data_IF_483203155505
#
_entry.id   IF_483203155505
#
_cell.length_a   1.000
_cell.length_b   1.000
_cell.length_c   1.000
_cell.angle_alpha   90.00
_cell.angle_beta   90.00
_cell.angle_gamma   90.00
#
_symmetry.space_group_name_H-M   'P 1'
#
loop_
_entity.id
_entity.type
_entity.pdbx_description
1 polymer ?
#
# COMPACT_ATOMS: atom_id res chain seq x y z
N UNK A 1 7.96 -35.90 -51.37
CA UNK A 1 6.52 -36.29 -50.94
C UNK A 1 6.73 -36.60 -49.48
N UNK A 2 7.03 -36.01 -48.56
CA UNK A 2 6.63 -34.58 -47.73
C UNK A 2 5.26 -34.96 -47.45
N UNK A 3 4.93 -35.01 -45.91
CA UNK A 3 4.32 -34.58 -45.65
C UNK A 3 4.46 -34.94 -43.92
N UNK A 4 5.26 -34.14 -43.07
CA UNK A 4 5.57 -33.98 -41.83
C UNK A 4 4.19 -33.91 -40.89
N UNK A 5 3.63 -34.40 -40.44
CA UNK A 5 2.38 -34.16 -39.57
C UNK A 5 2.44 -34.16 -38.31
N UNK A 6 2.83 -32.83 -37.39
CA UNK A 6 3.26 -33.14 -36.22
C UNK A 6 1.95 -33.66 -35.20
N UNK A 7 2.29 -34.41 -34.15
CA UNK A 7 1.27 -34.93 -33.44
C UNK A 7 0.47 -33.91 -33.00
N UNK A 8 -0.75 -34.81 -32.24
CA UNK A 8 -1.44 -33.71 -31.99
C UNK A 8 -1.96 -33.48 -30.43
N UNK A 9 -0.46 -33.83 -29.29
CA UNK A 9 0.08 -33.72 -28.29
C UNK A 9 1.34 -32.44 -28.25
N UNK A 10 1.65 -32.10 -29.50
CA UNK A 10 2.56 -31.23 -29.55
C UNK A 10 1.53 -30.01 -29.94
N UNK A 11 0.86 -30.08 -30.93
CA UNK A 11 -0.30 -29.20 -31.16
C UNK A 11 -0.88 -28.15 -29.93
N UNK A 12 -1.21 -29.22 -28.97
CA UNK A 12 -1.61 -28.87 -27.66
C UNK A 12 -0.82 -28.05 -26.96
N UNK A 13 0.07 -28.61 -26.38
CA UNK A 13 1.21 -27.41 -26.15
C UNK A 13 2.07 -26.29 -26.60
N UNK A 14 2.20 -26.60 -28.04
CA UNK A 14 2.54 -25.30 -28.93
C UNK A 14 1.41 -23.80 -28.51
N UNK A 15 0.02 -24.43 -28.86
CA UNK A 15 -1.23 -23.72 -28.50
C UNK A 15 -1.05 -23.14 -27.22
N UNK A 16 -0.90 -24.02 -25.44
CA UNK A 16 -0.75 -23.62 -24.50
C UNK A 16 0.15 -22.78 -24.39
N UNK A 17 1.43 -22.54 -25.19
CA UNK A 17 2.14 -22.24 -24.87
C UNK A 17 2.40 -20.89 -25.63
N UNK A 18 1.61 -20.06 -26.72
CA UNK A 18 1.39 -19.10 -27.19
C UNK A 18 0.56 -18.20 -26.36
N UNK A 19 -0.86 -18.90 -25.83
CA UNK A 19 -1.77 -18.55 -24.86
C UNK A 19 -0.80 -17.97 -23.76
N UNK A 20 -0.28 -18.21 -23.10
CA UNK A 20 0.94 -17.76 -22.00
C UNK A 20 1.74 -16.86 -22.20
N UNK A 21 2.56 -17.03 -24.13
CA UNK A 21 3.11 -15.11 -24.11
C UNK A 21 2.30 -14.28 -24.70
N UNK A 22 0.96 -14.46 -25.23
CA UNK A 22 0.24 -13.20 -25.10
C UNK A 22 -0.26 -13.21 -24.27
N UNK A 23 -0.40 -14.06 -23.14
CA UNK A 23 -0.86 -13.42 -21.76
C UNK A 23 0.01 -12.34 -21.03
N UNK A 24 1.48 -12.55 -20.85
CA UNK A 24 2.67 -11.89 -20.95
C UNK A 24 2.77 -10.60 -21.09
N UNK A 25 2.74 -10.54 -22.58
CA UNK A 25 2.90 -9.72 -23.70
C UNK A 25 1.58 -8.65 -23.15
N UNK A 26 0.64 -9.13 -22.77
CA UNK A 26 -0.54 -8.20 -22.82
C UNK A 26 -0.88 -7.47 -21.41
N UNK A 27 0.08 -7.96 -20.00
CA UNK A 27 0.14 -7.42 -18.97
C UNK A 27 1.64 -7.03 -18.69
N UNK A 28 2.31 -7.09 -19.57
CA UNK A 28 3.78 -6.08 -19.83
C UNK A 28 3.27 -4.87 -21.05
N UNK A 29 2.53 -4.89 -22.06
CA UNK A 29 1.72 -3.64 -22.40
C UNK A 29 0.65 -3.09 -21.16
N UNK A 30 -0.12 -3.71 -20.88
CA UNK A 30 -0.62 -2.51 -19.76
C UNK A 30 0.51 -1.98 -18.33
N UNK A 31 1.33 -2.81 -17.91
CA UNK A 31 1.99 -2.08 -16.70
C UNK A 31 3.11 -1.12 -17.30
N UNK A 32 3.09 -0.88 -18.83
CA UNK A 32 4.23 -0.14 -19.28
C UNK A 32 3.25 1.15 -19.81
N UNK A 33 2.12 0.67 -20.17
CA UNK A 33 1.21 2.05 -20.14
C UNK A 33 0.73 2.87 -18.55
N UNK A 34 0.55 2.15 -17.74
CA UNK A 34 0.45 2.60 -16.56
C UNK A 34 1.66 3.50 -15.76
N UNK A 35 3.05 2.67 -16.45
CA UNK A 35 3.77 4.02 -16.47
C UNK A 35 4.23 5.11 -17.12
N UNK A 36 4.01 5.21 -17.82
CA UNK A 36 3.68 6.08 -19.07
C UNK A 36 2.90 7.18 -18.98
N UNK A 37 1.82 6.88 -17.99
CA UNK A 37 0.66 7.78 -17.68
C UNK A 37 0.58 8.16 -16.26
N UNK A 38 1.70 7.59 -15.41
CA UNK A 38 1.91 8.24 -13.96
C UNK A 38 3.40 9.56 -14.63
N UNK A 39 4.56 9.15 -15.17
CA UNK A 39 5.37 9.53 -15.73
C UNK A 39 4.89 10.97 -16.21
N UNK A 40 3.36 10.83 -17.32
CA UNK A 40 2.62 12.04 -17.77
C UNK A 40 2.38 12.94 -17.09
N UNK A 41 1.98 12.59 -15.33
CA UNK A 41 0.88 13.03 -14.57
C UNK A 41 1.74 14.02 -13.65
N UNK A 42 3.14 13.21 -13.47
CA UNK A 42 4.18 14.25 -12.93
C UNK A 42 4.64 15.11 -13.40
N UNK A 43 5.00 14.94 -14.54
CA UNK A 43 5.39 16.12 -15.73
C UNK A 43 4.64 17.34 -16.07
N UNK A 44 3.26 17.22 -16.11
CA UNK A 44 2.00 17.56 -16.35
C UNK A 44 1.62 18.89 -14.78
N UNK A 45 2.38 18.34 -13.92
CA UNK A 45 2.01 18.69 -12.35
C UNK A 45 3.15 20.34 -12.40
N UNK A 46 4.72 19.89 -12.62
CA UNK A 46 5.59 20.99 -12.25
C UNK A 46 5.56 22.09 -12.87
N UNK A 47 4.03 22.51 -13.52
CA UNK A 47 4.33 23.65 -14.15
C UNK A 47 3.46 24.45 -13.30
N UNK A 48 3.02 24.39 -12.05
CA UNK A 48 2.18 25.27 -11.42
C UNK A 48 2.84 25.71 -9.92
N UNK A 49 4.20 25.78 -9.83
CA UNK A 49 4.61 26.06 -8.43
C UNK A 49 5.66 26.94 -8.77
N UNK A 50 5.43 28.10 -9.55
CA UNK A 50 6.27 29.44 -9.86
C UNK A 50 6.25 30.99 -9.52
N UNK A 51 4.98 30.84 -8.74
CA UNK A 51 4.41 32.14 -8.16
C UNK A 51 3.52 32.22 -7.38
N UNK A 52 4.22 32.31 -6.26
CA UNK A 52 3.81 33.79 -5.32
C UNK A 52 4.99 33.58 -4.06
N UNK A 53 5.92 34.30 -4.36
CA UNK A 53 6.50 34.97 -3.18
C UNK A 53 6.04 36.14 -2.85
N UNK A 54 5.38 36.78 -1.65
CA UNK A 54 5.48 37.66 -0.92
C UNK A 54 5.31 37.58 0.04
N UNK A 55 6.04 38.72 0.86
CA UNK A 55 7.06 38.94 2.16
C UNK A 55 5.62 39.02 3.28
N UNK A 56 6.18 38.68 4.82
CA UNK A 56 6.12 39.16 6.01
C UNK A 56 4.75 39.28 6.16
N UNK A 57 4.15 38.43 7.43
CA UNK A 57 3.35 38.87 8.36
C UNK A 57 2.92 37.42 9.21
N UNK A 58 3.10 38.03 11.05
CA UNK A 58 2.99 37.50 12.02
C UNK A 58 1.69 36.82 12.16
N UNK A 59 1.71 35.35 12.77
CA UNK A 59 0.85 34.90 13.64
C UNK A 59 -0.78 34.27 13.22
N UNK A 60 -1.12 33.02 12.91
CA UNK A 60 -2.00 32.66 12.93
C UNK A 60 -1.72 30.87 13.19
N UNK A 61 -2.40 30.41 14.09
CA UNK A 61 -1.87 28.71 14.20
C UNK A 61 -2.18 28.19 13.07
N UNK A 62 -1.60 27.00 12.57
CA UNK A 62 -1.66 26.35 11.71
C UNK A 62 -3.02 25.38 12.59
N UNK A 63 -4.35 25.31 11.32
CA UNK A 63 -4.91 24.28 11.54
C UNK A 63 -4.45 23.00 11.24
N UNK A 64 -3.57 22.20 11.81
CA UNK A 64 -2.93 21.45 11.27
C UNK A 64 -3.85 20.02 9.80
N UNK A 65 -3.31 19.78 8.99
CA UNK A 65 -3.89 18.31 8.49
C UNK A 65 -3.81 17.61 9.83
N UNK A 66 -4.97 16.63 10.23
CA UNK A 66 -5.43 15.39 10.46
C UNK A 66 -3.94 14.34 10.55
N UNK A 67 -3.43 14.25 11.52
CA UNK A 67 -2.23 12.99 11.21
C UNK A 67 -1.15 13.55 11.38
N UNK A 68 -0.14 14.53 11.29
CA UNK A 68 0.83 14.39 11.29
C UNK A 68 1.50 15.36 13.08
N UNK A 69 1.63 14.59 13.85
CA UNK A 69 1.89 15.00 14.85
C UNK A 69 3.55 15.31 15.30
N UNK A 70 3.87 16.08 14.87
CA UNK A 70 5.53 16.77 15.48
C UNK A 70 6.33 16.09 16.61
N UNK A 71 5.64 15.46 17.48
CA UNK A 71 6.41 14.84 18.37
C UNK A 71 6.56 13.65 18.06
N UNK A 72 6.45 12.85 17.56
CA UNK A 72 6.88 11.69 16.86
C UNK A 72 8.10 11.30 15.87
N UNK A 73 8.51 10.31 16.18
CA UNK A 73 9.81 10.14 15.43
C UNK A 73 9.53 9.76 13.58
N UNK A 74 10.50 9.82 12.77
CA UNK A 74 9.86 9.78 11.48
C UNK A 74 9.29 8.44 11.19
N UNK A 75 10.31 7.41 11.76
CA UNK A 75 9.91 6.34 12.05
C UNK A 75 8.31 5.94 12.12
N UNK A 76 7.53 6.47 13.38
CA UNK A 76 6.57 6.15 14.06
C UNK A 76 5.66 6.96 12.72
N UNK A 77 5.57 7.78 12.70
CA UNK A 77 5.04 8.41 11.13
C UNK A 77 5.08 7.36 10.10
N UNK A 78 6.22 7.16 9.36
CA UNK A 78 6.39 6.35 8.37
C UNK A 78 5.24 4.99 8.61
N UNK A 79 5.15 4.29 9.57
CA UNK A 79 4.68 2.87 10.20
C UNK A 79 3.31 3.64 10.05
N UNK A 80 2.93 4.55 10.66
CA UNK A 80 1.33 5.22 10.92
C UNK A 80 0.50 5.28 9.63
N UNK A 81 1.34 5.69 8.64
CA UNK A 81 0.98 6.22 7.22
C UNK A 81 0.44 5.01 6.87
N UNK A 82 2.01 3.51 6.79
CA UNK A 82 1.19 2.52 6.16
C UNK A 82 0.24 2.02 6.50
N UNK A 83 -0.28 1.68 7.89
CA UNK A 83 -0.71 0.94 8.84
C UNK A 83 -2.71 1.94 8.45
N UNK A 84 -2.64 2.87 7.93
CA UNK A 84 -3.78 4.00 7.58
C UNK A 84 -4.30 4.09 6.11
N UNK A 85 -3.27 4.01 5.08
CA UNK A 85 -3.04 3.65 3.35
C UNK A 85 -4.40 2.96 3.18
N UNK A 86 -5.34 3.34 2.48
CA UNK A 86 -6.62 2.53 1.81
C UNK A 86 -7.57 2.55 2.84
N UNK A 87 -7.76 2.46 4.17
CA UNK A 87 -8.49 2.48 5.34
C UNK A 87 -9.61 3.63 5.55
N UNK A 88 -9.84 4.48 4.97
CA UNK A 88 -10.39 5.86 4.98
C UNK A 88 -11.77 5.73 4.74
N UNK A 89 -12.29 4.76 3.75
CA UNK A 89 -13.97 4.58 3.50
C UNK A 89 -14.36 3.99 4.72
N UNK A 90 -13.29 2.76 4.80
CA UNK A 90 -13.48 1.91 5.81
C UNK A 90 -13.51 2.30 7.33
N UNK A 91 -12.92 3.11 7.69
CA UNK A 91 -12.74 3.90 9.00
C UNK A 91 -14.37 4.67 9.12
N UNK A 92 -14.76 5.39 7.90
CA UNK A 92 -15.80 6.41 7.83
C UNK A 92 -17.21 5.80 8.03
N UNK A 93 -17.14 4.52 7.84
CA UNK A 93 -18.13 3.59 7.47
C UNK A 93 -18.29 2.92 9.13
N UNK A 94 -17.53 3.26 10.15
CA UNK A 94 -17.80 2.92 11.59
C UNK A 94 -18.26 3.24 12.24
N UNK A 95 -19.22 2.74 13.57
CA UNK A 95 -20.08 3.58 14.12
C UNK A 95 -18.53 4.36 15.29
N UNK A 96 -19.14 5.63 15.74
CA UNK A 96 -18.19 6.37 16.93
C UNK A 96 -17.39 5.68 17.60
N UNK A 97 -18.12 4.59 18.71
CA UNK A 97 -17.56 3.97 19.44
C UNK A 97 -16.25 2.62 18.74
N UNK A 98 -16.71 2.25 17.45
CA UNK A 98 -15.50 1.04 16.90
C UNK A 98 -14.61 2.23 16.52
N UNK A 99 -14.81 3.45 15.85
CA UNK A 99 -13.80 4.24 15.11
C UNK A 99 -12.54 4.95 16.46
N UNK A 100 -13.08 5.08 17.95
CA UNK A 100 -12.27 5.44 18.98
C UNK A 100 -11.21 4.33 18.91
N UNK A 101 -12.16 2.90 19.18
CA UNK A 101 -11.11 1.48 19.16
C UNK A 101 -10.41 1.56 18.49
N UNK A 102 -10.70 1.68 17.43
CA UNK A 102 -9.69 1.54 16.07
C UNK A 102 -8.53 2.03 15.75
N UNK A 103 -8.96 3.97 15.86
CA UNK A 103 -7.24 4.60 16.25
C UNK A 103 -6.41 4.33 17.35
N UNK A 104 -7.18 3.97 19.26
CA UNK A 104 -6.41 3.53 20.08
C UNK A 104 -5.59 2.34 19.67
N UNK A 105 -6.56 1.40 19.52
CA UNK A 105 -5.42 0.03 18.97
C UNK A 105 -4.75 0.00 17.28
N UNK A 106 -4.78 1.22 16.55
CA UNK A 106 -3.88 1.71 15.71
C UNK A 106 -2.44 1.46 16.19
N UNK A 107 -2.75 3.07 17.19
CA UNK A 107 -1.62 3.85 17.78
C UNK A 107 -0.71 2.32 18.67
N UNK A 108 -1.54 1.85 19.40
CA UNK A 108 -0.91 0.92 20.45
C UNK A 108 0.32 -0.51 19.27
N UNK A 109 -0.52 -0.64 17.76
CA UNK A 109 0.01 -1.50 16.81
C UNK A 109 1.14 -0.98 16.46
N UNK A 110 0.93 0.45 16.31
CA UNK A 110 2.38 1.28 15.64
C UNK A 110 3.26 0.72 16.35
N UNK A 111 3.30 1.23 18.21
CA UNK A 111 4.41 1.41 19.13
C UNK A 111 5.00 -0.17 18.95
N UNK A 112 4.13 -1.32 18.96
CA UNK A 112 4.53 -2.43 19.15
C UNK A 112 5.25 -3.19 17.78
N UNK A 113 5.43 -2.16 16.22
CA UNK A 113 5.88 -2.72 15.33
C UNK A 113 7.18 -2.20 15.33
N UNK A 114 7.12 -0.38 15.81
CA UNK A 114 8.14 0.39 16.18
C UNK A 114 9.55 -0.93 16.99
N UNK A 115 8.72 -1.74 18.08
CA UNK A 115 9.55 -1.90 19.55
C UNK A 115 9.79 -3.58 18.58
N UNK A 116 9.63 -3.78 17.39
CA UNK A 116 9.97 -5.05 16.67
C UNK A 116 11.52 -4.69 16.03
N UNK A 117 11.14 -3.62 14.89
CA UNK A 117 11.96 -3.19 14.41
C UNK A 117 13.24 -2.72 14.82
N UNK A 118 13.34 -2.20 15.99
CA UNK A 118 14.46 -1.61 16.90
C UNK A 118 14.90 -2.72 17.69
N UNK A 119 14.41 -4.00 18.08
CA UNK A 119 14.82 -4.96 18.54
C UNK A 119 15.63 -6.04 17.57
N UNK A 120 15.42 -5.62 16.36
CA UNK A 120 16.11 -6.05 15.15
C UNK A 120 15.41 -8.24 15.27
N UNK A 121 14.11 -7.48 15.37
CA UNK A 121 12.98 -9.16 15.39
C UNK A 121 11.87 -8.49 14.24
N UNK A 122 12.52 -7.90 13.35
CA UNK A 122 11.17 -7.44 12.22
C UNK A 122 11.25 -8.71 11.50
N UNK A 123 10.16 -9.70 11.81
CA UNK A 123 10.12 -10.26 10.40
C UNK A 123 8.51 -10.26 9.88
N UNK A 124 8.37 -10.41 8.99
CA UNK A 124 7.33 -11.13 8.26
C UNK A 124 5.95 -11.12 8.82
N UNK A 125 5.91 -12.00 9.32
CA UNK A 125 4.97 -13.34 10.68
C UNK A 125 4.73 -12.40 11.62
N UNK A 126 5.59 -11.58 12.29
CA UNK A 126 5.49 -10.61 13.51
C UNK A 126 4.44 -9.90 13.11
N UNK A 127 4.79 -8.83 12.07
CA UNK A 127 3.95 -7.68 11.29
C UNK A 127 2.64 -8.14 11.18
N UNK A 128 2.70 -9.23 10.48
CA UNK A 128 1.48 -9.34 9.26
C UNK A 128 0.76 -10.09 11.10
N UNK A 129 0.84 -10.66 11.78
CA UNK A 129 0.28 -11.00 12.85
C UNK A 129 -0.75 -10.05 13.54
N UNK A 130 0.34 -8.63 13.72
CA UNK A 130 -0.08 -7.83 14.72
C UNK A 130 -0.98 -7.25 13.79
N UNK A 131 -1.14 -6.54 12.89
CA UNK A 131 -1.63 -5.85 11.74
C UNK A 131 -2.99 -6.35 11.32
N UNK A 132 -3.23 -8.01 11.18
CA UNK A 132 -3.66 -8.83 10.72
C UNK A 132 -5.36 -8.53 12.53
N UNK A 133 -4.12 -9.13 13.07
CA UNK A 133 -5.55 -8.55 14.55
C UNK A 133 -6.22 -7.55 14.59
N UNK A 134 -5.61 -6.60 14.45
CA UNK A 134 -6.14 -5.19 14.39
C UNK A 134 -6.86 -4.76 13.60
N UNK A 135 -6.64 -5.21 12.37
CA UNK A 135 -8.01 -5.14 10.94
C UNK A 135 -9.31 -5.47 11.33
N UNK A 136 -8.93 -7.19 12.01
CA UNK A 136 -10.20 -8.10 12.62
C UNK A 136 -11.22 -6.99 13.27
N UNK A 137 -10.94 -5.80 13.61
CA UNK A 137 -11.63 -4.85 14.66
C UNK A 137 -13.22 -3.89 13.50
N UNK A 138 -13.29 -4.20 12.77
CA UNK A 138 -13.62 -3.78 11.47
C UNK A 138 -14.62 -4.75 11.41
N UNK A 139 -15.77 -4.83 11.39
CA UNK A 139 -17.48 -5.74 11.43
C UNK A 139 -17.28 -5.51 9.17
N UNK A 140 -18.12 -6.65 9.69
CA UNK A 140 -18.66 -6.61 8.43
C UNK A 140 -17.49 -6.67 6.90
N UNK A 141 -16.35 -6.77 7.51
CA UNK A 141 -15.12 -6.90 6.01
C UNK A 141 -14.68 -8.23 5.70
N UNK A 142 -14.42 -8.64 4.96
CA UNK A 142 -14.72 -9.82 4.37
C UNK A 142 -12.69 -10.40 5.09
N UNK A 143 -12.88 -11.29 5.27
CA UNK A 143 -11.63 -12.18 6.25
C UNK A 143 -10.57 -11.95 4.86
N UNK A 144 -10.51 -12.06 4.06
CA UNK A 144 -9.32 -12.45 2.34
C UNK A 144 -8.92 -11.12 2.43
N UNK A 145 -9.60 -9.94 2.15
CA UNK A 145 -9.63 -8.44 2.09
C UNK A 145 -8.55 -8.08 3.44
N UNK A 146 -9.12 -8.34 4.64
CA UNK A 146 -8.45 -8.07 6.00
C UNK A 146 -6.96 -8.60 5.68
N UNK A 147 -6.76 -9.97 5.44
CA UNK A 147 -5.38 -10.67 5.02
C UNK A 147 -5.04 -10.23 4.34
N UNK A 148 -5.29 -9.96 2.95
CA UNK A 148 -4.19 -9.72 1.71
C UNK A 148 -3.93 -8.20 2.43
N UNK A 149 -5.00 -7.08 2.93
CA UNK A 149 -3.72 -5.87 3.58
C UNK A 149 -3.10 -6.56 4.60
N UNK A 150 -2.83 -7.24 5.61
CA UNK A 150 -2.57 -7.23 6.33
C UNK A 150 -0.93 -7.54 5.59
N UNK A 151 -1.06 -8.39 4.31
CA UNK A 151 0.35 -8.55 3.94
C UNK A 151 0.99 -7.50 3.23
N UNK A 152 0.29 -7.04 2.49
CA UNK A 152 0.71 -5.63 1.88
C UNK A 152 1.32 -4.35 2.73
N UNK A 153 0.96 -4.44 3.95
CA UNK A 153 1.25 -3.80 4.90
C UNK A 153 2.77 -4.02 5.11
N UNK A 154 2.76 -5.76 5.59
CA UNK A 154 3.59 -6.08 6.66
C UNK A 154 5.18 -5.89 5.53
N UNK A 155 4.81 -6.24 4.01
CA UNK A 155 6.15 -5.97 2.87
C UNK A 155 6.55 -4.85 2.97
N UNK A 156 5.31 -3.79 2.97
CA UNK A 156 5.98 -2.66 2.76
C UNK A 156 6.60 -2.07 4.42
N UNK A 157 6.07 -2.82 5.54
CA UNK A 157 7.22 -2.30 6.55
C UNK A 157 8.62 -2.67 6.53
N UNK A 158 8.42 -4.06 5.66
CA UNK A 158 9.88 -4.72 5.71
C UNK A 158 10.70 -3.89 4.94
N UNK A 159 10.03 -3.31 4.11
CA UNK A 159 10.70 -2.67 2.97
C UNK A 159 11.84 -1.13 3.98
N UNK A 160 11.37 -0.93 4.72
CA UNK A 160 11.58 0.81 5.46
C UNK A 160 12.80 -0.13 5.89
N UNK A 161 14.26 1.05 4.88
CA UNK A 161 15.56 0.96 5.72
C UNK A 161 15.54 1.64 7.04
N UNK A 162 15.99 0.61 7.96
CA UNK A 162 16.55 1.46 9.13
C UNK A 162 18.13 1.17 9.20
#
# INVERSE_FOLDING_TARGET
MDSLRKPYSEIAKEKLKRESQEKEADFELKRNRREKEIIRRETAGESRESLLQTPTGQGASAVGAPGIDATKSPLHQTVEAILEDNLEDLYFSLDVGAQDKFKKKGEETTVKIMQLIISAKATFKNFFKLIFKWLKIIPGVNRYFLEQEAKIKADRIMEIKF
#
